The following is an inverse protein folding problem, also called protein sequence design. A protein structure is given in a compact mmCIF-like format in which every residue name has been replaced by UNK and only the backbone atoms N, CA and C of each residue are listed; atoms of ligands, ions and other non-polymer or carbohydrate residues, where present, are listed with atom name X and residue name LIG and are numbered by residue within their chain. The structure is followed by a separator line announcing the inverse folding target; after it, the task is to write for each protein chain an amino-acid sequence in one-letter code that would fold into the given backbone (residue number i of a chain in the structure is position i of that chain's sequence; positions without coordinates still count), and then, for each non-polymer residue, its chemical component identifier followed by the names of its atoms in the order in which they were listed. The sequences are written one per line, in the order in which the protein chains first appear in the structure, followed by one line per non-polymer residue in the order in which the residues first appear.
data_IF_912717779408
#
_entry.id   IF_912717779408
#
_cell.length_a   1.000
_cell.length_b   1.000
_cell.length_c   1.000
_cell.angle_alpha   90.00
_cell.angle_beta   90.00
_cell.angle_gamma   90.00
#
_symmetry.space_group_name_H-M   'P 1'
#
loop_
_entity.id
_entity.type
_entity.pdbx_description
1 polymer ?
#
# COMPACT_ATOMS: atom_id res chain seq x y z
N UNK A 1 -6.73 8.40 29.46
CA UNK A 1 -4.98 8.80 29.63
C UNK A 1 -5.03 10.22 29.84
N UNK A 2 -5.61 11.26 29.57
CA UNK A 2 -5.31 12.76 30.21
C UNK A 2 -5.84 12.55 31.24
N UNK A 3 -6.98 12.30 32.33
CA UNK A 3 -6.70 12.13 33.46
C UNK A 3 -5.90 11.64 34.55
N UNK A 4 -5.41 9.69 33.86
CA UNK A 4 -3.59 9.82 34.68
C UNK A 4 -2.77 10.58 33.96
N UNK A 5 -2.58 11.15 33.50
CA UNK A 5 -0.85 12.67 33.16
C UNK A 5 -1.52 13.41 34.00
N UNK A 6 -2.68 14.25 34.40
CA UNK A 6 -3.10 15.02 35.18
C UNK A 6 -3.09 14.44 36.53
N UNK A 7 -3.33 13.86 36.88
CA UNK A 7 -3.35 12.81 38.47
C UNK A 7 -1.71 12.94 38.72
N UNK A 8 -0.99 11.64 37.80
CA UNK A 8 0.25 11.67 38.14
C UNK A 8 1.50 12.76 37.88
N UNK A 9 1.56 13.42 37.00
CA UNK A 9 2.40 14.95 36.79
C UNK A 9 2.36 16.03 37.78
N UNK A 10 0.78 15.55 38.78
CA UNK A 10 0.87 16.61 39.48
C UNK A 10 1.62 16.93 40.83
N UNK A 11 2.28 18.43 41.35
CA UNK A 11 3.18 18.32 42.12
C UNK A 11 2.85 17.50 43.22
N UNK A 12 3.63 16.78 43.73
CA UNK A 12 3.19 15.93 45.04
C UNK A 12 2.74 14.55 44.68
N UNK A 13 2.74 14.27 43.45
CA UNK A 13 2.07 12.81 43.04
C UNK A 13 3.10 11.98 43.59
N UNK A 14 2.07 10.63 44.08
CA UNK A 14 2.87 9.59 44.14
C UNK A 14 4.10 9.00 43.60
N UNK A 15 5.35 8.64 43.87
CA UNK A 15 6.17 8.08 42.84
C UNK A 15 6.02 7.39 41.72
N UNK A 16 5.20 6.45 42.83
CA UNK A 16 4.44 4.72 41.73
C UNK A 16 3.39 5.13 40.67
N UNK A 17 2.49 6.27 41.18
CA UNK A 17 1.05 6.79 40.64
C UNK A 17 0.88 6.57 38.68
N UNK A 18 2.08 6.50 38.45
CA UNK A 18 2.24 5.82 36.88
C UNK A 18 2.14 4.73 36.93
N UNK A 19 2.51 3.98 37.55
CA UNK A 19 2.73 2.56 37.04
C UNK A 19 1.47 1.42 37.96
N UNK A 20 1.26 2.37 38.42
CA UNK A 20 -0.26 1.86 39.08
C UNK A 20 -1.63 2.21 38.45
N UNK A 21 -1.57 3.23 37.85
CA UNK A 21 -2.51 3.83 37.02
C UNK A 21 -2.52 2.92 35.84
N UNK A 22 -1.45 2.56 35.41
CA UNK A 22 -1.07 2.53 34.51
C UNK A 22 -1.42 1.16 33.98
N UNK A 23 -1.21 0.20 34.99
CA UNK A 23 -1.46 -1.14 35.55
C UNK A 23 -3.08 -1.01 35.46
N UNK A 24 -3.75 -0.32 36.47
CA UNK A 24 -5.10 -0.20 36.14
C UNK A 24 -5.92 -0.18 34.55
N UNK A 25 -5.63 1.13 34.53
CA UNK A 25 -5.51 0.90 32.63
C UNK A 25 -5.22 -0.02 31.92
N UNK A 26 -4.72 -0.75 31.88
CA UNK A 26 -4.24 -2.12 31.38
C UNK A 26 -4.94 -3.44 31.64
N UNK A 27 -5.66 -3.52 32.79
CA UNK A 27 -6.26 -4.50 33.39
C UNK A 27 -7.83 -4.12 32.94
N UNK A 28 -8.37 -2.41 32.72
CA UNK A 28 -9.49 -2.40 32.33
C UNK A 28 -9.83 -2.46 30.61
N UNK A 29 -8.38 -2.16 29.66
CA UNK A 29 -8.55 -2.68 28.91
C UNK A 29 -8.48 -4.16 28.25
N UNK A 30 -8.64 -5.14 29.42
CA UNK A 30 -8.94 -6.77 28.66
C UNK A 30 -10.36 -7.39 29.55
N UNK A 31 -10.98 -5.99 30.10
CA UNK A 31 -12.33 -6.33 30.57
C UNK A 31 -13.05 -6.63 29.50
N UNK A 32 -13.82 -7.77 29.39
CA UNK A 32 -15.13 -7.68 28.49
C UNK A 32 -16.05 -6.55 28.11
N UNK A 33 -16.33 -5.57 29.34
CA UNK A 33 -17.20 -4.61 29.25
C UNK A 33 -16.27 -3.55 28.95
N UNK A 34 -14.83 -3.29 28.62
CA UNK A 34 -13.99 -1.96 28.14
C UNK A 34 -14.77 -1.64 26.89
N UNK A 35 -14.80 -0.20 27.48
CA UNK A 35 -14.98 0.92 26.83
C UNK A 35 -13.89 1.06 25.44
N UNK A 36 -13.04 0.84 25.83
CA UNK A 36 -11.60 0.96 24.72
C UNK A 36 -11.92 -0.14 23.38
N UNK A 37 -11.24 0.71 22.05
CA UNK A 37 -10.96 -0.17 21.08
C UNK A 37 -10.19 -1.48 21.31
N UNK A 38 -10.55 -2.23 20.83
CA UNK A 38 -9.81 -3.84 20.72
C UNK A 38 -8.18 -3.77 19.28
N UNK A 39 -7.38 -4.02 19.24
CA UNK A 39 -6.76 -4.72 18.69
C UNK A 39 -6.97 -5.97 18.46
N UNK A 40 -6.50 -6.27 17.16
CA UNK A 40 -6.88 -7.89 16.70
C UNK A 40 -5.37 -8.45 17.80
N UNK A 41 -5.51 -9.74 18.52
CA UNK A 41 -4.24 -10.05 19.49
C UNK A 41 -4.83 -10.12 20.72
N UNK A 42 -5.23 -8.59 21.53
CA UNK A 42 -5.39 -8.31 22.54
C UNK A 42 -6.08 -9.61 23.13
N UNK A 43 -6.65 -10.36 23.18
CA UNK A 43 -7.18 -11.08 23.64
C UNK A 43 -6.07 -12.37 24.44
N UNK A 44 -5.31 -13.16 23.62
CA UNK A 44 -3.81 -13.45 23.85
C UNK A 44 -2.84 -12.68 24.48
N UNK A 45 -2.44 -11.19 24.63
CA UNK A 45 -2.32 -10.57 25.57
C UNK A 45 -2.98 -10.38 27.04
N UNK A 46 -3.91 -10.65 27.10
CA UNK A 46 -5.47 -10.30 28.62
C UNK A 46 -5.12 -11.77 29.04
N UNK A 47 -4.11 -12.67 28.74
CA UNK A 47 -4.08 -13.83 29.47
C UNK A 47 -2.73 -13.48 30.38
N UNK A 48 -1.80 -12.48 30.11
CA UNK A 48 -0.64 -12.26 30.43
C UNK A 48 -0.90 -11.67 32.04
N UNK A 49 0.16 -11.53 32.83
CA UNK A 49 -0.20 -10.48 33.98
C UNK A 49 1.18 -9.30 33.88
N UNK A 50 0.85 -8.47 34.79
CA UNK A 50 1.63 -7.51 34.72
C UNK A 50 2.76 -6.68 34.05
N UNK A 51 3.82 -7.03 33.80
CA UNK A 51 4.67 -6.01 32.71
C UNK A 51 4.48 -7.36 31.60
N UNK A 52 4.59 -8.43 31.49
CA UNK A 52 4.14 -9.20 30.40
C UNK A 52 2.80 -8.65 29.77
N UNK A 53 1.59 -8.34 29.85
CA UNK A 53 0.86 -7.97 29.71
C UNK A 53 0.81 -6.91 28.99
N UNK A 54 1.41 -5.77 30.22
CA UNK A 54 1.90 -4.20 29.38
C UNK A 54 2.78 -4.42 28.34
N UNK A 55 3.80 -5.41 27.97
CA UNK A 55 4.86 -5.37 26.54
C UNK A 55 3.87 -5.78 25.38
N UNK A 56 3.05 -6.52 26.14
CA UNK A 56 2.13 -7.46 24.82
C UNK A 56 1.27 -7.15 24.14
N UNK A 57 0.68 -6.11 25.14
CA UNK A 57 -0.20 -4.78 24.89
C UNK A 57 0.59 -3.65 23.61
N UNK A 58 1.45 -3.14 24.42
CA UNK A 58 2.18 -2.25 23.47
C UNK A 58 3.07 -2.70 22.31
N UNK A 59 3.15 -3.78 21.98
CA UNK A 59 3.57 -4.39 21.01
C UNK A 59 1.99 -4.76 19.73
N UNK A 60 0.88 -4.77 20.28
CA UNK A 60 -0.25 -5.06 19.63
C UNK A 60 -0.09 -3.45 18.21
N UNK A 61 -0.04 -4.19 17.04
CA UNK A 61 -0.24 -2.83 16.04
C UNK A 61 -2.16 -2.64 15.76
N UNK A 62 -2.35 -1.47 15.23
CA UNK A 62 -3.54 -1.47 14.32
C UNK A 62 -3.74 -2.30 13.21
N UNK A 63 -4.38 -2.50 12.12
CA UNK A 63 -4.07 -3.02 10.89
C UNK A 63 -4.30 -1.97 9.88
N UNK A 64 -3.13 -1.62 9.12
CA UNK A 64 -3.34 -0.82 8.09
C UNK A 64 -4.01 -0.97 7.26
N UNK A 65 -5.07 0.78 7.33
CA UNK A 65 -6.19 0.72 6.43
C UNK A 65 -5.59 0.66 4.81
N UNK A 66 -6.30 -0.02 3.63
CA UNK A 66 -5.75 -0.23 2.31
C UNK A 66 -6.72 0.58 1.60
N UNK A 67 -7.74 1.21 2.45
CA UNK A 67 -8.94 1.84 1.75
C UNK A 67 -9.89 2.92 3.07
N UNK A 68 -8.81 3.86 2.64
CA UNK A 68 -9.68 5.43 3.40
C UNK A 68 -11.21 5.34 3.23
N UNK A 69 -11.91 5.83 3.97
CA UNK A 69 -13.55 6.03 4.02
C UNK A 69 -13.62 7.43 4.54
N UNK A 70 -12.63 8.33 4.99
CA UNK A 70 -13.08 9.49 5.20
C UNK A 70 -13.10 10.57 3.78
N UNK A 71 -14.69 10.94 4.14
CA UNK A 71 -14.91 11.89 3.31
C UNK A 71 -15.31 12.78 3.80
N UNK A 72 -14.83 13.78 3.21
CA UNK A 72 -14.87 15.43 3.83
C UNK A 72 -15.93 15.95 3.50
N UNK A 73 -17.01 16.38 4.66
CA UNK A 73 -18.18 17.18 4.06
C UNK A 73 -18.42 18.35 3.61
N UNK A 74 -19.88 19.00 3.03
CA UNK A 74 -19.97 19.99 1.98
C UNK A 74 -19.40 20.94 3.15
N UNK A 75 -19.45 22.43 2.61
CA UNK A 75 -18.68 23.36 3.68
C UNK A 75 -19.84 23.79 4.35
N UNK A 76 -20.77 23.60 3.94
CA UNK A 76 -22.22 23.90 4.98
C UNK A 76 -22.55 23.15 5.96
N UNK A 77 -22.08 22.31 5.66
CA UNK A 77 -22.59 20.62 7.30
C UNK A 77 -21.47 20.71 7.80
N UNK A 78 -20.09 21.35 7.32
CA UNK A 78 -18.75 21.36 8.30
C UNK A 78 -19.41 22.69 8.87
N UNK A 79 -19.99 23.72 8.01
CA UNK A 79 -19.98 24.74 9.56
C UNK A 79 -20.86 24.90 10.34
N UNK A 80 -21.98 24.20 9.81
CA UNK A 80 -22.83 24.02 10.71
C UNK A 80 -22.82 22.85 11.72
N UNK A 81 -22.18 21.94 11.52
CA UNK A 81 -21.57 20.95 12.67
C UNK A 81 -20.45 21.63 14.01
N UNK A 82 -19.85 22.93 13.04
CA UNK A 82 -18.92 23.17 13.99
C UNK A 82 -19.82 24.30 14.96
N UNK A 83 -20.73 25.14 14.30
CA UNK A 83 -21.63 25.95 15.01
C UNK A 83 -22.53 25.13 16.03
N UNK A 84 -23.40 24.26 15.71
CA UNK A 84 -23.79 23.59 16.71
C UNK A 84 -22.96 22.96 17.83
N UNK A 85 -21.51 22.39 17.47
CA UNK A 85 -21.06 21.58 18.87
C UNK A 85 -19.57 21.79 18.33
N UNK A 86 -18.73 23.14 18.41
CA UNK A 86 -17.12 23.34 18.29
C UNK A 86 -16.17 21.99 18.83
N UNK A 87 -16.37 21.67 19.90
CA UNK A 87 -15.50 20.97 20.31
C UNK A 87 -16.05 19.52 19.84
N UNK A 88 -17.40 18.66 19.50
CA UNK A 88 -17.45 17.38 19.46
C UNK A 88 -17.31 17.53 17.93
N UNK A 89 -17.39 18.40 17.02
CA UNK A 89 -16.79 18.72 15.98
C UNK A 89 -15.51 18.48 15.56
N UNK A 90 -15.00 19.06 16.44
CA UNK A 90 -13.09 18.69 16.34
C UNK A 90 -12.61 17.60 16.86
N UNK A 91 -13.52 17.04 18.15
CA UNK A 91 -12.76 15.59 18.44
C UNK A 91 -13.20 14.78 17.33
N UNK A 92 -14.31 14.97 17.09
CA UNK A 92 -14.87 13.52 16.10
C UNK A 92 -13.83 13.80 14.45
N UNK A 93 -13.35 14.98 14.22
CA UNK A 93 -12.72 15.16 12.48
C UNK A 93 -11.48 14.40 13.33
N UNK A 94 -11.16 14.41 14.60
CA UNK A 94 -9.94 14.22 14.76
C UNK A 94 -9.47 12.69 14.76
N UNK A 95 -10.66 11.89 15.43
CA UNK A 95 -10.97 10.42 15.70
C UNK A 95 -11.30 9.63 13.87
N UNK A 96 -11.76 10.28 13.44
CA UNK A 96 -12.04 9.95 11.89
C UNK A 96 -11.02 10.02 10.90
N UNK A 97 -10.48 11.17 11.21
CA UNK A 97 -9.18 11.44 10.23
C UNK A 97 -7.88 10.52 10.30
N UNK A 98 -7.45 10.97 12.22
CA UNK A 98 -6.80 10.16 12.25
C UNK A 98 -6.50 8.61 12.19
N UNK A 99 -7.85 8.04 12.50
CA UNK A 99 -7.68 6.57 12.23
C UNK A 99 -7.68 5.96 10.98
N UNK A 100 -8.26 7.31 9.42
CA UNK A 100 -8.02 6.58 8.48
C UNK A 100 -6.41 7.01 7.49
N UNK A 101 -6.00 8.27 8.68
CA UNK A 101 -4.49 8.69 7.71
C UNK A 101 -3.50 8.13 8.83
N UNK A 102 -3.62 6.86 9.95
CA UNK A 102 -3.15 6.22 10.74
C UNK A 102 -1.81 5.99 10.46
N UNK A 103 -0.91 5.43 9.51
CA UNK A 103 -0.08 4.99 9.64
C UNK A 103 0.97 6.54 8.82
N UNK A 104 0.19 7.90 8.24
CA UNK A 104 0.88 9.09 8.25
C UNK A 104 1.98 9.33 9.72
N UNK A 105 3.07 9.73 9.79
CA UNK A 105 4.01 10.04 11.00
C UNK A 105 3.16 11.11 11.40
N UNK A 106 3.50 10.87 13.15
CA UNK A 106 2.45 11.73 13.90
C UNK A 106 2.67 13.11 13.78
N UNK A 107 3.65 14.06 13.17
CA UNK A 107 4.30 15.00 13.20
C UNK A 107 3.50 15.82 11.60
N UNK A 108 3.36 14.69 10.67
CA UNK A 108 2.41 14.88 9.80
C UNK A 108 1.45 14.93 9.58
N UNK A 109 0.66 13.87 10.41
CA UNK A 109 -0.97 13.90 10.63
C UNK A 109 -1.13 15.28 12.05
N UNK A 110 -0.45 15.98 12.65
CA UNK A 110 -0.71 16.57 13.06
C UNK A 110 -0.68 17.94 12.82
N UNK A 111 0.29 17.81 12.23
CA UNK A 111 0.24 19.13 10.86
C UNK A 111 -0.83 19.08 9.85
N UNK A 112 -1.40 18.27 9.13
CA UNK A 112 -2.15 18.32 8.28
C UNK A 112 -3.92 18.43 9.33
N UNK A 113 -3.97 18.29 10.58
CA UNK A 113 -5.38 18.49 11.13
C UNK A 113 -5.04 19.98 11.70
N UNK A 114 -4.06 20.40 12.18
CA UNK A 114 -3.96 21.99 12.81
C UNK A 114 -4.33 22.83 11.64
N UNK A 115 -3.85 22.64 10.65
CA UNK A 115 -3.82 23.15 9.61
C UNK A 115 -5.59 23.38 8.90
N UNK A 116 -6.15 21.63 8.71
CA UNK A 116 -7.11 21.26 8.42
C UNK A 116 -8.30 22.43 9.46
N UNK A 117 -8.50 22.11 10.84
CA UNK A 117 -8.91 22.79 11.93
C UNK A 117 -8.99 24.41 11.73
N UNK A 118 -7.68 25.00 11.28
CA UNK A 118 -7.63 26.64 11.76
C UNK A 118 -8.10 26.92 10.01
N UNK A 119 -8.48 26.03 8.90
CA UNK A 119 -9.27 26.83 7.51
C UNK A 119 -10.36 26.15 8.25
N UNK A 120 -11.37 25.52 8.93
CA UNK A 120 -12.63 25.83 8.99
C UNK A 120 -12.88 27.06 10.10
N UNK A 121 -11.85 26.99 11.17
CA UNK A 121 -12.49 28.26 11.94
C UNK A 121 -12.80 29.36 11.56
N UNK A 122 -11.40 29.87 10.22
CA UNK A 122 -11.20 31.07 9.80
C UNK A 122 -12.69 30.83 8.85
N UNK A 123 -12.93 30.04 7.75
CA UNK A 123 -14.04 30.12 6.58
C UNK A 123 -15.29 29.95 7.31
N UNK A 124 -15.61 29.26 7.88
CA UNK A 124 -17.15 29.00 8.46
C UNK A 124 -17.74 30.53 9.18
N UNK A 125 -16.40 31.40 9.55
CA UNK A 125 -16.65 32.68 10.26
C UNK A 125 -16.42 34.11 9.31
N UNK A 126 -16.06 33.76 8.01
CA UNK A 126 -15.89 34.59 6.68
C UNK A 126 -17.62 34.59 6.03
N UNK A 127 -17.68 36.25 5.71
CA UNK A 127 -19.17 36.44 5.05
C UNK A 127 -19.15 35.24 3.72
N UNK A 128 -17.59 35.44 3.41
CA UNK A 128 -17.56 34.69 1.84
C UNK A 128 -17.30 33.34 2.27
N UNK A 129 -17.72 32.81 2.86
CA UNK A 129 -17.13 31.10 2.97
C UNK A 129 -17.23 30.51 2.06
N UNK A 130 -17.61 30.11 0.87
CA UNK A 130 -16.77 29.41 -0.52
C UNK A 130 -15.73 29.66 -0.84
N UNK A 131 -15.65 31.15 -1.10
CA UNK A 131 -14.30 31.44 -1.37
C UNK A 131 -13.24 31.89 -0.77
N UNK A 132 -13.25 31.74 0.77
CA UNK A 132 -12.34 31.21 1.48
C UNK A 132 -12.27 30.14 1.68
N UNK A 133 -12.94 28.99 1.70
CA UNK A 133 -12.42 27.68 1.49
C UNK A 133 -12.13 26.93 0.31
N UNK A 134 -12.55 27.98 -0.64
CA UNK A 134 -11.37 27.30 -2.59
C UNK A 134 -10.01 28.18 -2.05
N UNK A 135 -10.00 29.45 -1.67
CA UNK A 135 -8.50 29.77 -1.32
C UNK A 135 -7.96 29.01 -0.34
N UNK A 136 -8.25 28.66 0.94
CA UNK A 136 -7.33 27.94 1.77
C UNK A 136 -6.69 26.61 1.42
N UNK A 137 -8.11 25.99 0.69
CA UNK A 137 -8.08 24.36 0.13
C UNK A 137 -6.68 23.98 -0.78
N UNK A 138 -6.68 25.63 -1.77
CA UNK A 138 -6.03 25.53 -3.14
C UNK A 138 -4.47 25.75 -2.13
N UNK A 139 -4.05 26.14 -0.92
CA UNK A 139 -2.72 26.94 -0.25
C UNK A 139 -2.66 25.76 0.25
N UNK A 140 -3.56 24.83 0.81
CA UNK A 140 -3.12 23.60 1.74
C UNK A 140 -2.94 22.06 0.86
N UNK A 141 -3.30 22.49 -0.23
CA UNK A 141 -3.48 20.95 -1.11
C UNK A 141 -1.99 20.30 -0.63
N UNK A 142 -1.11 20.99 -0.97
CA UNK A 142 0.45 20.18 -0.84
C UNK A 142 0.68 19.34 0.83
N UNK A 143 -0.07 19.97 1.83
CA UNK A 143 -0.01 19.37 3.37
C UNK A 143 -1.04 18.32 3.20
N UNK A 144 -2.13 18.30 2.55
CA UNK A 144 -2.96 17.18 2.38
C UNK A 144 -2.24 15.72 1.69
N UNK A 145 -1.68 16.72 0.20
CA UNK A 145 -1.50 15.31 -0.74
C UNK A 145 -0.09 14.87 -0.07
N UNK A 146 1.04 15.60 0.72
CA UNK A 146 2.32 14.69 1.57
C UNK A 146 1.74 14.13 2.72
N UNK A 147 0.42 14.11 3.43
CA UNK A 147 -0.02 13.70 4.85
C UNK A 147 -0.49 12.10 3.95
N UNK A 148 -1.38 12.13 2.82
CA UNK A 148 -1.81 10.88 2.33
C UNK A 148 -1.21 9.98 1.43
N UNK A 149 0.06 10.87 0.93
CA UNK A 149 1.21 9.99 0.42
C UNK A 149 2.02 9.05 1.49
N UNK A 150 2.57 10.03 2.46
CA UNK A 150 3.13 9.52 3.51
C UNK A 150 2.60 7.90 3.99
N UNK A 151 0.95 8.21 4.54
CA UNK A 151 0.22 7.39 5.00
C UNK A 151 0.28 6.06 4.18
N UNK A 152 0.13 6.60 2.85
CA UNK A 152 0.34 4.91 1.57
C UNK A 152 1.37 4.98 1.73
N UNK A 153 2.39 5.01 1.80
CA UNK A 153 3.98 4.49 1.71
C UNK A 153 4.06 3.83 2.85
N UNK A 154 4.03 4.65 4.02
CA UNK A 154 4.30 3.85 5.41
C UNK A 154 3.00 3.05 5.80
N UNK A 155 1.91 2.43 5.08
CA UNK A 155 0.91 1.67 5.21
C UNK A 155 1.58 0.24 4.38
N UNK A 156 1.70 0.81 3.15
CA UNK A 156 2.88 0.07 2.39
C UNK A 156 4.01 -0.77 3.32
N UNK A 157 4.88 -0.28 3.95
CA UNK A 157 6.06 -0.46 4.71
C UNK A 157 5.77 -1.35 5.78
N UNK A 158 4.46 -1.02 6.62
CA UNK A 158 4.24 -1.97 7.55
C UNK A 158 3.49 -3.24 7.09
N UNK A 159 2.79 -3.12 5.85
CA UNK A 159 2.33 -4.34 5.56
C UNK A 159 3.25 -5.45 4.62
N UNK A 160 4.03 -4.68 4.34
CA UNK A 160 5.82 -5.54 3.78
C UNK A 160 6.45 -5.95 4.54
N UNK A 161 7.01 -4.79 5.27
CA UNK A 161 8.41 -4.78 6.06
C UNK A 161 9.40 -4.39 5.05
N UNK A 162 10.20 -3.78 5.32
CA UNK A 162 11.74 -3.16 4.88
C UNK A 162 12.25 -4.78 3.37
N UNK A 163 12.25 -5.33 3.87
CA UNK A 163 12.67 -6.51 2.37
C UNK A 163 11.95 -6.33 1.17
N UNK A 164 10.68 -6.56 1.86
CA UNK A 164 9.28 -6.69 0.15
C UNK A 164 9.13 -5.11 0.23
N UNK A 165 9.43 -4.16 1.10
CA UNK A 165 9.21 -2.57 0.73
C UNK A 165 10.32 -2.52 -0.28
N UNK A 166 11.66 -2.89 -0.29
CA UNK A 166 12.91 -2.70 -1.56
C UNK A 166 11.97 -3.18 -2.75
N UNK A 167 11.56 -5.09 -2.66
CA UNK A 167 11.38 -5.31 -3.84
C UNK A 167 9.74 -4.32 -4.69
N UNK A 168 9.00 -4.05 -3.78
CA UNK A 168 7.76 -3.44 -4.36
C UNK A 168 8.71 -2.05 -4.76
N UNK A 169 9.09 -1.18 -4.49
CA UNK A 169 9.91 -0.58 -5.29
C UNK A 169 10.71 -0.46 -6.48
N UNK A 170 11.50 -1.81 -6.36
CA UNK A 170 11.98 -2.36 -7.36
C UNK A 170 11.15 -2.60 -8.71
N UNK A 171 10.57 -3.30 -8.62
CA UNK A 171 9.14 -3.34 -9.38
C UNK A 171 8.55 -2.28 -9.88
N UNK A 172 7.96 -1.28 -8.98
CA UNK A 172 7.32 0.25 -9.26
C UNK A 172 8.38 1.01 -10.24
N UNK A 173 9.64 0.90 -9.74
CA UNK A 173 10.56 2.22 -10.55
C UNK A 173 11.22 1.05 -12.10
N UNK A 174 10.89 -0.24 -11.79
CA UNK A 174 11.30 -0.90 -13.57
C UNK A 174 10.26 -1.06 -14.35
N UNK A 175 8.80 -1.29 -13.49
CA UNK A 175 7.54 -1.11 -14.53
C UNK A 175 6.78 0.10 -14.96
N UNK A 176 7.75 1.42 -14.14
CA UNK A 176 7.25 2.60 -14.76
C UNK A 176 8.56 3.09 -15.30
N UNK A 177 9.52 2.83 -15.68
CA UNK A 177 10.74 3.00 -16.27
C UNK A 177 11.54 1.34 -17.11
N UNK A 178 10.91 0.67 -17.79
CA UNK A 178 11.60 -0.60 -18.60
C UNK A 178 13.10 -0.26 -18.82
N UNK A 179 13.46 1.13 -19.10
CA UNK A 179 14.52 1.17 -19.79
C UNK A 179 15.74 1.43 -18.87
N UNK A 180 15.39 1.92 -17.64
CA UNK A 180 16.04 1.95 -16.15
C UNK A 180 16.92 0.84 -16.01
N UNK A 181 18.10 0.81 -15.62
CA UNK A 181 19.26 -0.44 -15.34
C UNK A 181 19.09 -0.78 -14.34
N UNK A 182 19.19 -1.98 -14.30
CA UNK A 182 18.91 -2.56 -12.92
C UNK A 182 19.44 -2.33 -11.75
N UNK A 183 20.60 -2.26 -12.12
CA UNK A 183 21.77 -1.27 -10.89
C UNK A 183 21.27 -0.20 -10.40
N UNK A 184 20.90 0.68 -11.37
CA UNK A 184 19.75 1.70 -10.87
C UNK A 184 18.19 1.90 -10.20
N UNK A 185 17.69 0.71 -10.70
CA UNK A 185 16.50 0.73 -9.96
C UNK A 185 16.10 -0.18 -8.53
N UNK A 186 17.48 -1.37 -8.16
CA UNK A 186 17.59 -1.36 -7.05
C UNK A 186 18.49 -0.48 -6.15
N UNK A 187 19.16 0.29 -6.81
CA UNK A 187 20.03 1.36 -6.10
C UNK A 187 18.45 2.45 -5.24
N UNK A 188 17.42 2.30 -6.02
CA UNK A 188 16.40 3.74 -5.78
C UNK A 188 15.30 2.96 -5.33
N UNK A 189 15.19 2.03 -5.57
CA UNK A 189 14.54 1.10 -4.21
C UNK A 189 14.69 0.81 -3.16
N UNK A 190 15.93 0.48 -2.72
CA UNK A 190 16.78 0.26 -1.87
C UNK A 190 16.63 1.57 -0.81
N UNK A 191 17.21 2.82 -1.69
CA UNK A 191 16.66 4.14 -0.77
C UNK A 191 15.79 4.32 -0.05
N UNK A 192 14.58 4.55 -0.93
CA UNK A 192 13.04 4.29 -0.76
C UNK A 192 12.68 3.51 0.39
N UNK A 193 13.05 2.06 0.25
CA UNK A 193 12.98 1.26 1.29
C UNK A 193 13.98 1.93 2.64
N UNK A 194 14.64 2.07 2.85
CA UNK A 194 15.61 3.08 3.79
C UNK A 194 15.08 4.52 4.62
N UNK A 195 14.31 4.78 3.75
CA UNK A 195 13.18 6.19 4.10
C UNK A 195 12.28 6.11 5.00
N UNK A 196 11.65 5.17 4.20
CA UNK A 196 10.30 4.49 5.19
C UNK A 196 10.64 3.52 6.32
N UNK A 197 11.63 2.97 6.21
CA UNK A 197 12.14 2.40 7.43
C UNK A 197 12.43 3.17 8.50
N UNK A 198 13.38 4.25 8.14
CA UNK A 198 13.69 5.15 8.99
C UNK A 198 12.32 6.56 9.38
N UNK A 199 11.51 6.68 8.30
CA UNK A 199 10.80 8.13 8.61
C UNK A 199 9.44 7.54 9.18
N UNK A 200 8.69 6.66 8.93
CA UNK A 200 7.37 6.11 9.02
C UNK A 200 7.10 5.92 10.58
N UNK A 201 8.09 5.62 11.67
CA UNK A 201 8.16 5.41 13.07
C UNK A 201 8.85 6.64 13.64
N UNK A 202 9.16 7.86 12.94
CA UNK A 202 10.15 9.13 13.26
C UNK A 202 9.55 9.75 13.71
N UNK A 203 9.30 10.51 15.11
CA UNK A 203 9.17 11.71 15.70
C UNK A 203 9.72 12.95 14.81
N UNK A 204 10.76 12.95 13.97
CA UNK A 204 11.37 14.07 13.73
C UNK A 204 10.27 14.73 12.35
N UNK A 205 10.30 16.22 12.99
CA UNK A 205 9.25 16.87 11.91
C UNK A 205 9.71 16.62 10.29
N UNK A 206 10.76 17.32 10.43
CA UNK A 206 10.99 16.71 8.94
C UNK A 206 11.91 15.50 8.32
N UNK A 207 11.79 14.70 8.63
CA UNK A 207 12.44 13.08 8.66
C UNK A 207 12.02 13.08 6.71
N UNK A 208 11.23 13.16 6.78
CA UNK A 208 10.61 12.81 5.23
C UNK A 208 11.30 14.09 3.86
N UNK A 209 10.74 15.13 4.81
CA UNK A 209 11.25 16.64 3.85
C UNK A 209 12.30 16.28 3.66
N UNK A 210 13.38 15.69 4.49
CA UNK A 210 15.28 15.90 4.27
C UNK A 210 15.25 14.77 3.59
N UNK A 211 14.97 13.59 3.82
CA UNK A 211 15.09 12.25 3.17
C UNK A 211 14.62 12.29 1.77
N UNK A 212 13.28 12.44 1.40
CA UNK A 212 12.40 12.59 0.50
C UNK A 212 13.45 13.91 -1.20
N UNK A 213 13.52 15.09 -0.79
CA UNK A 213 14.45 15.58 -1.71
C UNK A 213 15.58 15.56 -1.99
N UNK A 214 16.35 14.37 -1.37
CA UNK A 214 17.99 13.37 -1.84
C UNK A 214 17.25 12.88 -2.85
N UNK A 215 16.08 11.97 -2.53
CA UNK A 215 15.48 10.61 -2.99
C UNK A 215 15.09 11.28 -4.64
N UNK A 216 14.19 12.45 -4.51
CA UNK A 216 13.51 12.87 -5.57
C UNK A 216 14.93 13.63 -7.07
N UNK A 217 15.97 13.87 -5.64
CA UNK A 217 16.74 14.39 -6.74
C UNK A 217 18.01 13.87 -7.67
N UNK A 218 17.92 11.82 -7.03
CA UNK A 218 18.70 11.04 -7.65
C UNK A 218 17.54 9.88 -8.42
N UNK A 219 16.93 10.08 -7.72
CA UNK A 219 15.41 9.22 -9.21
C UNK A 219 15.27 10.43 -10.93
N UNK A 220 15.37 11.75 -10.52
CA UNK A 220 15.53 12.45 -11.01
C UNK A 220 16.87 12.79 -12.28
N UNK A 221 18.29 12.16 -11.55
CA UNK A 221 18.87 12.43 -12.33
C UNK A 221 19.59 10.41 -12.99
N UNK A 222 18.86 9.67 -12.66
CA UNK A 222 18.86 8.67 -12.95
C UNK A 222 18.25 7.85 -14.34
N UNK A 223 16.76 8.39 -14.11
CA UNK A 223 15.77 7.84 -14.77
C UNK A 223 14.86 8.47 -15.28
N UNK A 224 15.35 9.79 -15.20
CA UNK A 224 14.79 10.43 -16.35
C UNK A 224 15.25 10.40 -17.95
N UNK A 225 16.66 10.01 -18.19
CA UNK A 225 16.93 9.55 -19.65
C UNK A 225 16.21 8.75 -20.18
N UNK A 226 15.66 9.46 -21.18
CA UNK A 226 14.46 8.09 -21.93
C UNK A 226 13.09 8.09 -21.56
N UNK A 227 13.06 8.57 -20.80
CA UNK A 227 11.79 9.12 -20.46
C UNK A 227 10.85 10.26 -20.14
N UNK A 228 10.15 11.07 -20.95
CA UNK A 228 9.53 12.12 -21.05
C UNK A 228 8.80 12.33 -19.99
N UNK A 229 7.81 11.42 -19.55
CA UNK A 229 7.12 11.75 -18.39
C UNK A 229 7.57 11.33 -16.97
N UNK A 230 8.52 10.94 -16.77
CA UNK A 230 9.59 11.10 -15.84
C UNK A 230 10.14 12.49 -15.49
N UNK A 231 10.28 12.96 -17.04
CA UNK A 231 11.51 14.50 -16.95
C UNK A 231 10.05 15.64 -16.66
N UNK A 232 9.16 15.12 -17.29
CA UNK A 232 7.72 16.36 -16.88
C UNK A 232 7.84 16.58 -15.47
N UNK A 233 7.38 15.25 -14.59
CA UNK A 233 7.64 15.49 -13.21
C UNK A 233 8.49 15.50 -12.45
N UNK A 234 9.55 16.04 -12.93
CA UNK A 234 11.02 16.27 -12.56
C UNK A 234 11.61 18.07 -13.03
N UNK A 235 10.25 18.51 -13.49
CA UNK A 235 10.40 19.45 -14.20
C UNK A 235 9.55 20.73 -12.58
N UNK A 236 8.62 19.99 -12.17
CA UNK A 236 7.60 20.96 -11.27
C UNK A 236 8.87 21.72 -10.01
N UNK A 237 8.48 23.03 -9.39
CA UNK A 237 9.36 23.80 -8.86
C UNK A 237 9.12 23.37 -7.04
N UNK A 238 8.26 22.46 -6.49
CA UNK A 238 7.73 21.89 -5.47
C UNK A 238 8.04 20.30 -5.49
N UNK A 239 8.89 19.88 -4.28
CA UNK A 239 9.64 18.57 -3.61
C UNK A 239 8.06 17.31 -3.85
N UNK A 240 7.04 18.40 -3.15
CA UNK A 240 6.15 17.10 -2.75
C UNK A 240 5.16 16.75 -3.95
N UNK A 241 4.95 17.69 -5.04
CA UNK A 241 4.22 17.84 -6.04
C UNK A 241 5.06 16.78 -7.10
N UNK A 242 6.66 16.68 -7.41
CA UNK A 242 7.31 15.98 -8.08
C UNK A 242 7.17 14.68 -7.21
N UNK A 243 7.43 14.45 -6.16
CA UNK A 243 6.89 12.98 -5.91
C UNK A 243 5.82 12.63 -6.32
N UNK A 244 4.65 13.31 -6.10
CA UNK A 244 3.36 13.41 -6.34
C UNK A 244 3.24 12.83 -7.41
N UNK A 245 3.45 13.49 -8.89
CA UNK A 245 3.54 13.00 -10.01
C UNK A 245 4.46 11.88 -10.44
N UNK A 246 5.53 11.57 -10.06
CA UNK A 246 6.53 10.17 -9.84
C UNK A 246 5.61 9.07 -9.48
N UNK A 247 5.12 9.06 -8.13
CA UNK A 247 4.36 8.50 -7.63
C UNK A 247 3.01 7.87 -8.53
N UNK A 248 2.53 9.05 -9.35
CA UNK A 248 1.21 8.73 -9.99
C UNK A 248 1.50 8.25 -11.36
N UNK A 249 2.73 8.28 -11.67
CA UNK A 249 3.04 8.25 -13.04
C UNK A 249 2.35 6.22 -13.34
N UNK A 250 1.93 6.20 -14.42
CA UNK A 250 1.30 5.08 -14.99
C UNK A 250 1.88 4.22 -15.53
N UNK A 251 2.33 2.55 -15.55
CA UNK A 251 3.28 1.68 -16.34
C UNK A 251 3.75 2.42 -17.41
N UNK A 252 5.01 2.14 -17.84
CA UNK A 252 5.01 2.12 -19.31
C UNK A 252 5.24 0.77 -20.06
N UNK A 253 5.08 0.92 -21.40
CA UNK A 253 5.08 -0.20 -22.12
C UNK A 253 6.80 0.01 -22.42
N UNK A 254 7.11 -1.69 -22.96
CA UNK A 254 8.74 -1.98 -23.00
C UNK A 254 8.89 -2.08 -24.43
N UNK A 255 9.34 -0.95 -24.58
CA UNK A 255 9.97 -1.00 -26.15
C UNK A 255 10.98 -2.12 -26.38
N UNK A 256 11.58 -2.92 -25.81
CA UNK A 256 12.68 -4.10 -26.05
C UNK A 256 12.11 -5.39 -26.11
N UNK A 257 12.97 -5.68 -26.77
CA UNK A 257 12.23 -7.29 -27.44
C UNK A 257 12.68 -7.74 -26.49
N UNK A 258 11.48 -8.83 -25.93
CA UNK A 258 11.32 -9.89 -24.73
C UNK A 258 12.56 -10.53 -24.76
N UNK A 259 14.12 -10.52 -23.79
CA UNK A 259 14.86 -11.45 -23.72
C UNK A 259 14.05 -12.38 -22.42
N UNK A 260 14.77 -13.73 -22.28
CA UNK A 260 13.53 -14.65 -21.46
C UNK A 260 14.62 -14.45 -20.26
N UNK A 261 13.65 -14.05 -19.03
CA UNK A 261 14.04 -13.37 -17.69
C UNK A 261 14.63 -14.65 -17.12
N UNK A 262 16.08 -14.11 -16.27
CA UNK A 262 16.95 -15.14 -15.70
C UNK A 262 16.18 -16.04 -14.66
N UNK A 263 16.75 -17.13 -14.53
CA UNK A 263 16.26 -18.50 -13.70
C UNK A 263 16.90 -17.74 -12.29
N UNK A 264 15.90 -18.52 -11.57
CA UNK A 264 15.98 -18.69 -10.20
C UNK A 264 16.92 -20.37 -9.94
N UNK A 265 17.84 -20.93 -9.82
CA UNK A 265 18.56 -22.13 -9.57
C UNK A 265 19.38 -21.86 -8.41
N UNK A 266 20.06 -22.42 -8.37
CA UNK A 266 21.15 -22.97 -7.43
C UNK A 266 22.22 -22.46 -7.26
N UNK A 267 22.64 -21.51 -8.29
CA UNK A 267 23.39 -20.54 -8.29
C UNK A 267 22.84 -19.41 -6.90
N UNK A 268 22.20 -19.51 -6.30
CA UNK A 268 21.38 -18.58 -5.39
C UNK A 268 21.77 -18.59 -3.91
N UNK A 269 22.33 -20.01 -3.81
CA UNK A 269 23.21 -20.73 -2.86
C UNK A 269 24.04 -19.97 -2.47
N UNK A 270 25.15 -19.26 -3.25
CA UNK A 270 25.91 -18.35 -3.49
C UNK A 270 26.37 -17.38 -2.18
N UNK A 271 27.40 -16.93 -1.26
CA UNK A 271 27.20 -15.96 -0.63
C UNK A 271 26.27 -14.53 -1.39
N UNK A 272 26.62 -14.00 -1.97
CA UNK A 272 25.56 -13.08 -2.42
C UNK A 272 24.30 -13.80 -3.53
N UNK A 273 23.61 -14.89 -3.63
CA UNK A 273 23.07 -14.82 -4.59
C UNK A 273 21.32 -14.69 -4.67
N UNK A 274 21.43 -13.84 -3.30
CA UNK A 274 20.16 -13.10 -3.00
C UNK A 274 20.31 -12.02 -4.14
N UNK A 275 21.03 -11.30 -4.59
CA UNK A 275 21.21 -10.84 -6.16
C UNK A 275 20.22 -11.46 -7.30
N UNK A 276 20.70 -12.37 -7.52
CA UNK A 276 20.16 -13.46 -8.60
C UNK A 276 18.40 -13.34 -7.96
N UNK A 277 17.93 -13.59 -7.33
CA UNK A 277 16.40 -13.20 -6.89
C UNK A 277 16.06 -11.67 -7.49
N UNK A 278 16.35 -10.89 -7.00
CA UNK A 278 16.51 -9.31 -7.67
C UNK A 278 16.42 -9.22 -8.82
N UNK A 279 17.28 -9.95 -9.50
CA UNK A 279 17.59 -9.84 -10.65
C UNK A 279 16.45 -10.58 -12.04
N UNK A 280 15.99 -11.57 -10.86
CA UNK A 280 14.87 -12.15 -11.61
C UNK A 280 13.56 -11.63 -11.46
N UNK A 281 13.52 -10.54 -10.54
CA UNK A 281 12.16 -9.91 -10.66
C UNK A 281 12.19 -8.80 -11.21
N UNK A 282 13.41 -8.29 -11.32
CA UNK A 282 13.40 -6.64 -11.87
C UNK A 282 13.31 -7.09 -13.77
N UNK A 283 13.77 -8.77 -14.50
CA UNK A 283 13.62 -9.05 -15.84
C UNK A 283 12.10 -9.14 -15.89
N UNK A 284 11.31 -9.96 -15.18
CA UNK A 284 9.72 -10.39 -15.20
C UNK A 284 9.25 -8.80 -14.99
N UNK A 285 9.25 -8.29 -14.14
CA UNK A 285 8.87 -7.03 -14.11
C UNK A 285 8.97 -5.79 -15.19
N UNK A 286 9.92 -6.13 -16.32
CA UNK A 286 10.25 -4.97 -17.34
C UNK A 286 9.80 -5.93 -18.90
N UNK A 287 9.52 -7.21 -18.49
CA UNK A 287 8.71 -8.20 -19.57
C UNK A 287 7.21 -7.31 -19.72
N UNK A 288 6.83 -8.21 -18.38
CA UNK A 288 5.50 -7.48 -17.85
C UNK A 288 5.10 -6.40 -17.30
N UNK A 289 5.20 -5.38 -18.35
CA UNK A 289 5.27 -3.63 -17.40
C UNK A 289 3.99 -3.75 -16.88
N UNK A 290 3.04 -4.24 -17.43
CA UNK A 290 1.17 -4.35 -16.30
C UNK A 290 1.32 -5.29 -15.74
N UNK A 291 1.72 -6.09 -15.48
CA UNK A 291 1.88 -7.22 -14.25
C UNK A 291 1.18 -6.72 -12.94
N UNK A 292 0.51 -7.23 -12.19
CA UNK A 292 -0.03 -6.88 -11.01
C UNK A 292 1.14 -6.95 -10.01
N UNK A 293 1.39 -6.22 -8.83
CA UNK A 293 2.99 -5.56 -8.11
C UNK A 293 2.85 -7.18 -7.32
N UNK A 294 1.60 -7.52 -7.00
CA UNK A 294 1.25 -8.65 -6.39
C UNK A 294 1.40 -10.29 -6.35
N UNK A 295 1.64 -10.42 -7.79
CA UNK A 295 1.96 -11.60 -8.51
C UNK A 295 3.65 -11.63 -8.51
N UNK A 296 4.63 -10.35 -8.77
CA UNK A 296 5.46 -10.15 -8.91
C UNK A 296 6.41 -10.55 -7.08
N UNK A 297 5.62 -10.11 -6.03
CA UNK A 297 5.98 -10.43 -4.92
C UNK A 297 5.76 -11.30 -4.51
N UNK A 298 5.04 -12.12 -5.20
CA UNK A 298 4.75 -13.40 -4.72
C UNK A 298 5.38 -14.59 -5.26
N UNK A 299 6.04 -13.95 -6.66
CA UNK A 299 7.24 -14.65 -6.84
C UNK A 299 8.85 -14.73 -6.77
N UNK A 300 8.78 -13.82 -5.78
CA UNK A 300 10.09 -13.22 -4.88
C UNK A 300 9.86 -13.83 -3.67
N UNK A 301 8.70 -13.88 -3.04
CA UNK A 301 8.39 -15.05 -1.70
C UNK A 301 8.74 -16.21 -2.02
N UNK A 302 8.52 -16.98 -3.42
CA UNK A 302 8.10 -18.44 -3.82
C UNK A 302 10.19 -18.45 -4.15
N UNK A 303 10.47 -17.51 -4.51
CA UNK A 303 12.31 -18.16 -5.21
C UNK A 303 12.71 -17.82 -3.53
N UNK A 304 12.53 -17.28 -2.80
CA UNK A 304 13.38 -17.07 -1.10
C UNK A 304 13.35 -18.30 -0.25
N UNK A 305 11.87 -18.69 -0.36
CA UNK A 305 11.35 -20.31 0.19
C UNK A 305 11.90 -21.28 -0.79
N UNK A 306 11.98 -21.39 -1.99
CA UNK A 306 13.02 -22.61 -2.68
C UNK A 306 14.36 -22.39 -2.36
N UNK A 307 14.96 -20.77 -2.04
CA UNK A 307 16.13 -20.98 -1.60
C UNK A 307 16.37 -21.77 0.21
N UNK A 308 15.44 -21.09 0.24
CA UNK A 308 15.74 -21.41 1.98
C UNK A 308 15.60 -23.39 2.05
N UNK A 309 14.50 -23.71 1.75
CA UNK A 309 14.17 -25.23 1.38
C UNK A 309 15.66 -26.31 0.74
N UNK A 310 16.20 -25.28 -0.33
CA UNK A 310 16.63 -26.05 -1.20
C UNK A 310 18.40 -26.24 -0.93
N UNK A 311 18.99 -24.64 -0.60
CA UNK A 311 20.22 -24.73 -0.44
C UNK A 311 21.31 -25.59 0.44
N UNK A 312 20.32 -25.96 1.33
CA UNK A 312 20.89 -26.65 2.86
C UNK A 312 21.08 -28.78 1.93
N UNK A 313 20.45 -28.92 1.05
CA UNK A 313 20.38 -30.08 0.98
C UNK A 313 21.32 -30.85 0.08
N UNK A 314 21.76 -32.27 -0.03
CA UNK A 314 22.86 -32.92 -0.49
C UNK A 314 22.79 -32.64 -2.50
N UNK A 315 21.67 -32.71 -2.78
CA UNK A 315 21.28 -32.29 -4.28
C UNK A 315 20.48 -30.23 -4.20
N UNK A 316 21.17 -29.65 -4.31
CA UNK A 316 20.36 -28.39 -4.60
C UNK A 316 19.34 -28.42 -5.93
N UNK A 317 20.32 -28.62 -6.86
CA UNK A 317 19.86 -28.77 -8.23
C UNK A 317 18.57 -29.46 -8.39
N UNK A 318 18.43 -30.85 -8.09
CA UNK A 318 17.41 -31.39 -8.25
C UNK A 318 16.18 -30.13 -7.29
N UNK A 319 16.27 -30.45 -6.19
CA UNK A 319 15.09 -29.12 -5.39
C UNK A 319 15.04 -28.50 -6.02
N UNK A 320 15.75 -27.18 -7.12
CA UNK A 320 15.10 -26.24 -7.37
C UNK A 320 14.75 -26.82 -8.95
N UNK A 321 14.98 -28.14 -9.58
CA UNK A 321 14.55 -28.14 -10.89
C UNK A 321 12.88 -28.00 -10.30
N UNK A 322 12.91 -29.15 -8.77
CA UNK A 322 11.48 -29.56 -8.96
C UNK A 322 10.63 -28.25 -8.36
N UNK A 323 11.31 -27.36 -7.96
CA UNK A 323 10.36 -26.01 -7.36
C UNK A 323 10.48 -25.62 -8.67
N UNK A 324 11.14 -24.95 -9.55
CA UNK A 324 10.82 -24.53 -11.00
C UNK A 324 9.65 -24.76 -11.67
N UNK A 325 9.39 -26.30 -11.57
CA UNK A 325 8.51 -26.84 -12.60
C UNK A 325 6.80 -26.95 -11.74
N UNK A 326 7.19 -26.81 -10.39
CA UNK A 326 5.99 -27.18 -9.14
C UNK A 326 5.42 -25.86 -8.79
N UNK A 327 6.30 -24.65 -9.17
CA UNK A 327 5.55 -23.19 -7.99
C UNK A 327 5.94 -22.36 -9.39
N UNK A 328 7.06 -22.15 -9.70
CA UNK A 328 8.15 -21.20 -10.22
C UNK A 328 6.78 -20.91 -11.72
N UNK A 329 7.04 -21.89 -12.44
CA UNK A 329 6.45 -21.87 -14.03
C UNK A 329 4.96 -21.70 -13.87
N UNK A 330 4.02 -21.97 -12.63
CA UNK A 330 2.74 -21.73 -12.58
C UNK A 330 2.80 -20.38 -12.40
N UNK A 331 3.31 -19.65 -11.59
CA UNK A 331 3.68 -18.15 -11.33
C UNK A 331 4.10 -17.09 -12.53
N UNK A 332 4.37 -17.61 -13.34
CA UNK A 332 4.92 -17.17 -14.45
C UNK A 332 3.91 -17.01 -15.38
N UNK A 333 2.90 -17.98 -15.83
CA UNK A 333 1.94 -17.94 -16.10
C UNK A 333 0.65 -17.01 -15.88
N UNK A 334 0.69 -17.20 -14.38
CA UNK A 334 -0.04 -16.14 -13.67
C UNK A 334 0.14 -14.39 -14.04
N UNK A 335 1.53 -14.38 -14.22
CA UNK A 335 2.32 -13.07 -14.13
C UNK A 335 1.29 -12.46 -15.54
N UNK A 336 2.40 -13.46 -16.78
CA UNK A 336 1.78 -13.47 -18.08
C UNK A 336 -0.06 -12.98 -17.93
N UNK A 337 -0.88 -13.51 -17.67
CA UNK A 337 -2.12 -13.64 -17.53
C UNK A 337 -2.84 -11.84 -17.12
N UNK A 338 -2.07 -12.06 -15.60
CA UNK A 338 -2.32 -10.83 -14.96
C UNK A 338 -1.93 -9.32 -16.32
N UNK A 339 -0.73 -9.46 -16.40
CA UNK A 339 -0.18 -8.43 -17.29
C UNK A 339 -1.47 -8.21 -18.46
N UNK A 340 -1.95 -9.12 -18.98
CA UNK A 340 -3.06 -9.10 -20.33
C UNK A 340 -3.97 -8.53 -19.73
N UNK A 341 -4.57 -9.02 -18.89
CA UNK A 341 -5.73 -8.53 -18.12
C UNK A 341 -5.75 -7.05 -17.72
N UNK A 342 -4.37 -6.63 -17.14
CA UNK A 342 -4.67 -5.20 -16.92
C UNK A 342 -4.07 -4.52 -18.13
N UNK A 343 -3.51 -5.20 -19.11
CA UNK A 343 -3.41 -4.15 -20.33
C UNK A 343 -4.59 -4.17 -20.82
N UNK A 344 -5.77 -5.06 -20.95
CA UNK A 344 -6.88 -4.66 -21.75
C UNK A 344 -7.57 -3.31 -21.04
N UNK A 345 -7.53 -3.68 -19.76
CA UNK A 345 -8.33 -2.61 -18.75
C UNK A 345 -7.46 -0.77 -19.23
N UNK A 346 -6.12 -1.55 -18.71
CA UNK A 346 -5.48 0.19 -19.11
C UNK A 346 -5.18 0.69 -20.52
N UNK A 347 -5.22 0.25 -21.68
CA UNK A 347 -5.22 0.24 -23.08
C UNK A 347 -7.05 0.97 -23.39
N UNK A 348 -8.11 0.68 -22.88
CA UNK A 348 -8.64 1.58 -22.93
C UNK A 348 -10.02 2.35 -22.40
N UNK A 349 -10.87 3.02 -22.36
CA UNK A 349 -11.66 3.70 -21.45
C UNK A 349 -12.52 2.65 -20.65
N UNK A 350 -13.14 3.12 -19.45
CA UNK A 350 -13.89 2.44 -19.01
C UNK A 350 -15.23 1.61 -19.64
N UNK A 351 -15.97 2.63 -20.51
CA UNK A 351 -17.06 1.95 -21.15
C UNK A 351 -16.54 1.05 -22.10
N UNK A 352 -15.39 1.58 -22.94
CA UNK A 352 -14.94 0.24 -24.03
C UNK A 352 -14.60 -1.16 -23.23
N UNK A 353 -13.62 -0.74 -22.24
CA UNK A 353 -13.04 -2.11 -21.68
C UNK A 353 -14.52 -3.06 -21.07
N UNK A 354 -15.68 -2.24 -20.05
CA UNK A 354 -16.59 -3.48 -19.59
C UNK A 354 -17.62 -3.78 -21.06
N UNK A 355 -17.98 -3.07 -22.59
CA UNK A 355 -18.25 -3.04 -23.40
C UNK A 355 -17.81 -5.08 -24.19
N UNK A 356 -16.47 -4.85 -24.20
CA UNK A 356 -15.76 -5.64 -24.64
C UNK A 356 -15.84 -7.11 -23.36
N UNK A 357 -15.27 -6.80 -22.15
CA UNK A 357 -15.44 -7.90 -21.08
C UNK A 357 -17.00 -8.58 -21.32
N UNK A 358 -17.88 -7.96 -21.42
CA UNK A 358 -19.04 -8.07 -21.60
C UNK A 358 -19.43 -9.14 -22.73
N UNK A 359 -19.14 -8.33 -23.88
CA UNK A 359 -18.74 -9.53 -25.15
C UNK A 359 -18.52 -10.58 -25.12
N UNK A 360 -16.90 -10.92 -24.31
CA UNK A 360 -16.20 -12.13 -24.12
C UNK A 360 -16.73 -12.81 -23.12
N UNK A 361 -17.47 -12.57 -22.04
CA UNK A 361 -17.99 -12.98 -21.00
C UNK A 361 -19.12 -13.98 -22.04
N UNK A 362 -19.53 -13.34 -22.20
CA UNK A 362 -21.09 -14.08 -22.96
C UNK A 362 -20.67 -15.13 -24.13
N UNK A 363 -19.58 -15.10 -24.84
CA UNK A 363 -19.47 -16.01 -25.12
C UNK A 363 -18.53 -17.40 -24.96
N UNK A 364 -18.98 -17.52 -23.49
CA UNK A 364 -18.47 -18.61 -22.55
C UNK A 364 -19.22 -19.41 -22.38
N UNK A 365 -20.79 -18.78 -22.08
CA UNK A 365 -21.88 -19.59 -21.80
C UNK A 365 -22.61 -19.65 -23.19
N UNK A 366 -23.89 -20.59 -23.21
CA UNK A 366 -24.43 -21.38 -24.35
C UNK A 366 -25.38 -19.90 -24.32
N UNK A 367 -25.64 -19.65 -25.74
CA UNK A 367 -26.36 -18.32 -25.51
C UNK A 367 -27.94 -18.13 -25.91
N UNK A 368 -28.61 -17.16 -24.88
CA UNK A 368 -29.76 -17.47 -25.40
C UNK A 368 -30.18 -18.01 -23.77
N UNK A 369 -29.75 -18.32 -22.66
CA UNK A 369 -30.48 -18.57 -21.34
C UNK A 369 -30.48 -17.47 -20.44
N UNK A 370 -31.44 -17.33 -19.56
CA UNK A 370 -31.39 -16.32 -18.44
C UNK A 370 -29.93 -16.56 -17.50
N UNK A 371 -29.52 -18.16 -17.41
CA UNK A 371 -28.61 -18.09 -16.56
C UNK A 371 -27.47 -17.75 -16.89
N UNK A 372 -26.83 -17.94 -18.15
CA UNK A 372 -25.90 -17.79 -19.02
C UNK A 372 -25.57 -15.88 -18.68
N UNK A 373 -26.91 -15.48 -18.81
CA UNK A 373 -26.78 -14.00 -19.06
C UNK A 373 -26.46 -13.43 -17.56
N UNK A 374 -26.37 -14.49 -16.27
CA UNK A 374 -26.43 -14.25 -15.21
C UNK A 374 -25.33 -14.49 -15.01
N UNK A 375 -25.12 -15.39 -15.11
CA UNK A 375 -23.44 -15.93 -14.84
C UNK A 375 -22.57 -15.04 -15.73
N UNK A 376 -22.61 -14.45 -16.77
CA UNK A 376 -21.51 -13.28 -17.61
C UNK A 376 -21.83 -12.37 -16.76
N UNK A 377 -22.45 -11.99 -16.23
CA UNK A 377 -22.88 -10.66 -15.62
C UNK A 377 -22.07 -10.39 -13.97
N UNK A 378 -21.88 -11.59 -13.07
CA UNK A 378 -21.24 -11.84 -12.52
C UNK A 378 -19.64 -11.84 -12.95
N UNK A 379 -19.41 -12.39 -13.79
CA UNK A 379 -17.68 -12.86 -14.28
C UNK A 379 -17.13 -11.44 -14.26
N UNK A 380 -18.53 -10.39 -14.92
CA UNK A 380 -17.97 -8.64 -15.24
C UNK A 380 -17.91 -8.03 -13.80
N UNK A 381 -18.57 -8.19 -13.11
CA UNK A 381 -18.97 -7.56 -11.88
C UNK A 381 -17.25 -8.12 -11.29
N UNK A 382 -17.19 -9.49 -10.96
CA UNK A 382 -15.87 -9.93 -10.65
C UNK A 382 -15.06 -8.98 -11.10
N UNK A 383 -14.18 -9.20 -12.16
CA UNK A 383 -13.49 -9.01 -13.08
C UNK A 383 -13.19 -7.33 -13.07
N UNK A 384 -14.42 -6.58 -13.09
CA UNK A 384 -14.14 -5.17 -12.85
C UNK A 384 -13.75 -4.82 -12.02
N UNK A 385 -14.19 -5.65 -10.50
CA UNK A 385 -13.88 -5.02 -8.97
C UNK A 385 -12.52 -5.50 -8.88
N UNK A 386 -11.78 -6.36 -9.74
CA UNK A 386 -10.48 -7.28 -9.34
C UNK A 386 -9.82 -5.62 -9.96
N UNK A 387 -10.22 -5.29 -11.49
CA UNK A 387 -8.84 -4.16 -12.38
C UNK A 387 -8.66 -3.34 -11.95
N UNK A 388 -10.18 -2.98 -11.78
CA UNK A 388 -10.03 -1.47 -10.66
C UNK A 388 -9.67 -1.03 -9.70
N UNK A 389 -8.90 -2.09 -8.76
CA UNK A 389 -8.63 -2.29 -8.19
C UNK A 389 -7.05 -2.55 -7.66
N UNK A 390 -6.63 -2.97 -8.24
CA UNK A 390 -5.49 -4.49 -8.52
C UNK A 390 -4.67 -3.90 -9.71
N UNK A 391 -4.96 -3.52 -11.13
CA UNK A 391 -4.36 -3.06 -12.45
C UNK A 391 -4.00 -1.46 -12.46
N UNK A 392 -3.29 -0.86 -11.54
CA UNK A 392 -2.70 0.01 -11.07
C UNK A 392 -1.16 -0.58 -10.37
N UNK A 393 0.20 0.84 -10.38
CA UNK A 393 1.01 0.74 -10.28
C UNK A 393 1.08 0.75 -8.47
N UNK A 394 0.04 1.57 -7.78
CA UNK A 394 0.32 1.17 -6.71
C UNK A 394 -0.68 0.83 -5.61
N UNK A 395 -1.43 -0.23 -6.66
CA UNK A 395 -2.64 -1.56 -5.75
C UNK A 395 -2.04 -1.91 -4.59
N UNK A 396 -3.42 -2.03 -3.80
CA UNK A 396 -3.14 -2.10 -2.58
C UNK A 396 -2.34 -3.61 -2.34
N UNK A 397 -1.25 -3.84 -1.94
CA UNK A 397 -0.68 -5.10 -1.53
C UNK A 397 -1.25 -6.66 -0.95
N UNK A 398 -2.22 -6.19 0.44
CA UNK A 398 -2.71 -6.61 1.01
C UNK A 398 -3.97 -7.85 0.02
N UNK A 399 -5.08 -6.23 -0.25
CA UNK A 399 -6.08 -6.91 -0.38
C UNK A 399 -5.52 -7.42 -2.35
N UNK A 400 -5.00 -6.85 -3.22
CA UNK A 400 -4.57 -7.62 -4.43
C UNK A 400 -3.67 -9.07 -3.85
N UNK A 401 -2.95 -9.24 -3.01
CA UNK A 401 -2.51 -10.31 -2.53
C UNK A 401 -2.87 -11.51 -1.96
N UNK A 402 -4.37 -10.92 -1.25
CA UNK A 402 -5.19 -12.46 -1.15
C UNK A 402 -6.17 -12.66 -2.53
N UNK A 403 -6.46 -11.68 -3.62
CA UNK A 403 -7.11 -12.12 -4.66
C UNK A 403 -6.23 -12.78 -5.41
N UNK A 404 -4.96 -13.09 -5.36
CA UNK A 404 -4.21 -14.08 -5.94
C UNK A 404 -3.36 -15.13 -5.67
N UNK A 405 -3.91 -15.43 -4.36
CA UNK A 405 -3.04 -16.46 -3.15
C UNK A 405 -4.42 -17.46 -3.31
N UNK A 406 -5.25 -17.05 -3.17
CA UNK A 406 -6.66 -17.83 -2.93
C UNK A 406 -6.91 -18.72 -3.79
N UNK A 407 -6.95 -20.06 -4.22
CA UNK A 407 -7.73 -20.76 -5.11
C UNK A 407 -9.39 -20.16 -5.35
N UNK A 408 -10.20 -19.92 -4.58
CA UNK A 408 -11.30 -19.52 -4.56
C UNK A 408 -11.88 -17.92 -4.80
N UNK A 409 -10.34 -16.88 -4.41
CA UNK A 409 -10.33 -15.59 -4.79
C UNK A 409 -10.17 -15.57 -7.03
N UNK A 410 -11.31 -15.63 -7.61
CA UNK A 410 -11.71 -15.70 -8.87
C UNK A 410 -10.96 -14.48 -9.13
N UNK A 411 -9.61 -14.46 -9.67
CA UNK A 411 -9.10 -14.11 -11.14
C UNK A 411 -9.37 -15.30 -12.14
N UNK A 412 -10.85 -15.44 -12.04
CA UNK A 412 -11.25 -16.10 -12.92
C UNK A 412 -11.00 -16.20 -14.55
N UNK A 413 -9.71 -16.54 -14.59
CA UNK A 413 -8.67 -17.00 -15.59
C UNK A 413 -9.49 -17.64 -16.60
N UNK A 414 -10.53 -17.28 -17.81
CA UNK A 414 -10.77 -17.98 -18.41
C UNK A 414 -10.51 -19.24 -19.09
N UNK A 415 -11.32 -19.92 -19.27
CA UNK A 415 -11.74 -21.82 -19.86
C UNK A 415 -11.09 -22.46 -18.62
N UNK A 416 -10.31 -21.92 -17.64
CA UNK A 416 -10.29 -22.98 -16.71
C UNK A 416 -11.30 -23.23 -15.39
N UNK A 417 -12.45 -22.20 -15.99
CA UNK A 417 -13.78 -22.03 -14.34
C UNK A 417 -14.62 -23.14 -14.76
N UNK A 418 -14.51 -23.89 -15.45
CA UNK A 418 -15.68 -24.57 -16.13
C UNK A 418 -15.50 -26.59 -15.54
N UNK A 419 -14.35 -26.59 -14.64
CA UNK A 419 -14.08 -27.75 -14.30
C UNK A 419 -14.14 -27.83 -12.82
N UNK A 420 -13.77 -26.95 -11.70
CA UNK A 420 -14.68 -26.95 -10.34
C UNK A 420 -15.55 -26.99 -9.88
N UNK A 421 -16.53 -27.21 -10.63
CA UNK A 421 -18.43 -27.44 -10.28
C UNK A 421 -18.71 -28.83 -11.06
N UNK A 422 -18.15 -30.10 -10.71
CA UNK A 422 -17.77 -31.40 -11.07
C UNK A 422 -18.25 -32.10 -9.46
#
# INVERSE_FOLDING_TARGET
MLDLAKKCCAAGADPDCYENESTAFSEKSCHPDSPFPRHPGIAGCCTQHGLDRKLCLAALKHPPKEFPTFVEPSNEEICDALKKDPHGFEERFLADYSSDYSYAPLPILLNSTINYLSIIRTCCASIQSNICFLKERLRQKPVQAFTHLSNKACTLDALLGKNKTKISYLIKFTQQTPSLSFDNAIALAGEASEILSKCCTSLEERCFQNELKLHIAHICNTACSGNERLQSCCSSKDDVGKYLCIYSLPWDRSSQDPQAPSSVDEGICRKDGKVDIYRNIYDVARIYTRAPEALLITLYSASQAAAADCCGLLDPKACFTEKASKTIAPLHALIEKGNEICGEYTDHTYVEFLKRLRANALTLFPPGTLDAENQASALVEQRTSYVTKCCHLNAPPMYCGIQVKDPVANICFLVDCIENES
#
